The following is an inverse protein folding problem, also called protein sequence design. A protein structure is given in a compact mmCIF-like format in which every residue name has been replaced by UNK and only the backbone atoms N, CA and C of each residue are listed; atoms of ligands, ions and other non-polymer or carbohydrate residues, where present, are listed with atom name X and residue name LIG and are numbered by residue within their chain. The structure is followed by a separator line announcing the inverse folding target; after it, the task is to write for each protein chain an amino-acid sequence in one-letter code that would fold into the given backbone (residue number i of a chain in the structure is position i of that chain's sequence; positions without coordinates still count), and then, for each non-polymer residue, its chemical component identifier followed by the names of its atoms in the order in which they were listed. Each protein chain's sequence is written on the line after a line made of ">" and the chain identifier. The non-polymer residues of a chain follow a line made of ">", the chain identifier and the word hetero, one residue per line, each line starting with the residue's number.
data_IF_425756735325
#
_entry.id   IF_425756735325
#
_cell.length_a   1.000
_cell.length_b   1.000
_cell.length_c   1.000
_cell.angle_alpha   90.00
_cell.angle_beta   90.00
_cell.angle_gamma   90.00
#
_symmetry.space_group_name_H-M   'P 1'
#
loop_
_entity.id
_entity.type
_entity.pdbx_description
1 polymer ?
#
# COMPACT_ATOMS: atom_id res chain seq x y z
N UNK A 1 -13.66 -2.49 17.67
CA UNK A 1 -12.62 -1.76 17.63
C UNK A 1 -11.47 -1.64 16.71
N UNK A 2 -11.50 -0.39 15.95
CA UNK A 2 -10.43 0.25 15.32
C UNK A 2 -9.21 0.67 15.93
N UNK A 3 -7.84 -0.62 15.85
CA UNK A 3 -7.21 -0.43 16.62
C UNK A 3 -5.88 0.34 15.83
N UNK A 4 -5.21 0.82 16.03
CA UNK A 4 -3.91 1.26 14.73
C UNK A 4 -3.18 0.22 14.53
N UNK A 5 -3.19 -1.12 15.29
CA UNK A 5 -2.34 -2.32 14.88
C UNK A 5 -3.31 -2.76 13.78
N UNK A 6 -4.55 -3.30 14.08
CA UNK A 6 -4.90 -3.74 13.06
C UNK A 6 -5.18 -2.91 11.58
N UNK A 7 -5.33 -1.81 11.38
CA UNK A 7 -5.19 -0.72 10.17
C UNK A 7 -3.52 -1.14 10.05
N UNK A 8 -2.44 -1.16 10.48
CA UNK A 8 -1.77 -1.37 9.77
C UNK A 8 -1.76 -3.19 9.73
N UNK A 9 -1.85 -4.08 9.98
CA UNK A 9 -1.80 -5.10 9.44
C UNK A 9 -2.78 -5.02 8.11
N UNK A 10 -3.75 -4.88 7.90
CA UNK A 10 -4.65 -4.50 6.94
C UNK A 10 -3.76 -3.99 5.24
N UNK A 11 -2.55 -2.36 5.77
CA UNK A 11 -2.38 -2.06 5.12
C UNK A 11 -0.95 -2.85 4.70
N UNK A 12 -0.80 -3.05 5.68
CA UNK A 12 1.06 -4.57 5.27
C UNK A 12 0.20 -5.69 4.34
N UNK A 13 -0.82 -6.39 4.86
CA UNK A 13 -1.23 -7.47 3.64
C UNK A 13 -2.09 -6.96 2.59
N UNK A 14 -2.56 -5.80 2.49
CA UNK A 14 -2.88 -5.25 0.82
C UNK A 14 -1.55 -4.75 0.41
N UNK A 15 -0.79 -4.51 1.04
CA UNK A 15 0.34 -4.19 0.10
C UNK A 15 1.15 -5.48 -0.24
N UNK A 16 1.76 -6.52 0.74
CA UNK A 16 2.20 -7.83 0.48
C UNK A 16 1.21 -8.08 -1.06
N UNK A 17 0.19 -8.48 -1.01
CA UNK A 17 -0.82 -8.52 -2.21
C UNK A 17 -0.75 -8.02 -2.97
N UNK A 18 -0.71 -7.07 -3.52
CA UNK A 18 -0.74 -5.63 -4.43
C UNK A 18 0.82 -6.15 -5.09
N UNK A 19 2.03 -6.37 -4.18
CA UNK A 19 3.23 -6.24 -4.65
C UNK A 19 3.68 -8.09 -5.35
N UNK A 20 2.75 -9.13 -4.87
CA UNK A 20 2.75 -10.49 -5.29
C UNK A 20 2.02 -10.32 -6.96
N UNK A 21 0.70 -9.96 -6.77
CA UNK A 21 0.23 -9.30 -7.85
C UNK A 21 0.72 -8.66 -9.21
N UNK A 22 1.87 -7.63 -8.69
CA UNK A 22 2.86 -7.28 -9.73
C UNK A 22 3.98 -7.61 -10.00
N UNK A 23 4.57 -8.36 -9.40
CA UNK A 23 5.53 -9.55 -9.18
C UNK A 23 5.35 -10.65 -10.41
N UNK A 24 3.90 -11.35 -10.43
CA UNK A 24 3.50 -12.51 -11.27
C UNK A 24 2.95 -11.77 -12.40
N UNK A 25 2.77 -10.62 -12.71
CA UNK A 25 2.37 -9.59 -14.30
C UNK A 25 3.47 -9.92 -14.74
N UNK A 26 4.89 -9.39 -13.99
CA UNK A 26 5.95 -9.33 -14.73
C UNK A 26 6.82 -10.36 -14.91
N UNK A 27 6.68 -11.73 -14.27
CA UNK A 27 6.87 -13.02 -14.66
C UNK A 27 5.79 -13.88 -16.04
N UNK A 28 5.09 -13.05 -15.91
CA UNK A 28 3.74 -13.90 -16.85
C UNK A 28 3.51 -12.76 -17.97
N UNK A 29 4.17 -11.79 -18.29
CA UNK A 29 4.27 -10.88 -19.19
C UNK A 29 5.56 -11.12 -20.50
N UNK A 30 4.39 -11.47 -21.50
CA UNK A 30 5.12 -11.88 -23.15
C UNK A 30 5.21 -9.91 -23.91
N UNK A 31 6.52 -9.73 -23.88
CA UNK A 31 6.78 -8.26 -24.19
C UNK A 31 6.16 -7.58 -25.13
N UNK A 32 5.46 -8.63 -26.30
CA UNK A 32 4.78 -8.26 -27.46
C UNK A 32 2.68 -7.94 -26.97
N UNK A 33 2.72 -8.76 -26.27
CA UNK A 33 0.83 -8.80 -25.77
C UNK A 33 0.54 -7.46 -25.07
N UNK A 34 -0.53 -6.85 -25.89
CA UNK A 34 -1.24 -5.36 -25.07
C UNK A 34 -1.70 -5.43 -23.78
N UNK A 35 -2.44 -6.65 -23.70
CA UNK A 35 -3.12 -7.15 -22.49
C UNK A 35 -2.29 -7.52 -21.44
N UNK A 36 -0.83 -7.59 -21.62
CA UNK A 36 -0.39 -8.37 -20.62
C UNK A 36 0.44 -6.80 -20.24
N UNK A 37 0.73 -5.98 -20.75
CA UNK A 37 1.47 -4.60 -20.52
C UNK A 37 0.16 -4.01 -20.14
N UNK A 38 -0.97 -3.97 -20.08
CA UNK A 38 -2.49 -3.65 -19.67
C UNK A 38 -2.69 -4.09 -18.24
N UNK A 39 -2.59 -5.54 -17.38
CA UNK A 39 -2.32 -5.82 -16.28
C UNK A 39 -1.33 -5.63 -16.28
N UNK A 40 0.10 -5.38 -16.13
CA UNK A 40 1.33 -5.13 -15.36
C UNK A 40 1.12 -3.44 -15.10
N UNK A 41 0.87 -3.06 -15.43
CA UNK A 41 0.43 -1.22 -15.87
C UNK A 41 -0.66 -1.05 -14.39
N UNK A 42 -1.48 -2.10 -14.64
CA UNK A 42 -2.75 -2.22 -13.31
C UNK A 42 -1.69 -2.23 -12.53
N UNK A 43 -1.48 -3.76 -12.42
CA UNK A 43 -0.83 -4.24 -11.17
C UNK A 43 0.05 -3.36 -10.06
N UNK A 44 1.16 -2.32 -11.23
CA UNK A 44 1.81 -1.37 -10.94
C UNK A 44 1.00 0.09 -9.89
N UNK A 45 0.16 0.25 -10.93
CA UNK A 45 -0.53 1.42 -10.29
C UNK A 45 -1.19 0.96 -8.87
N UNK A 46 -2.01 -0.17 -8.78
CA UNK A 46 -2.46 -0.48 -7.46
C UNK A 46 -1.45 -1.01 -6.79
N UNK A 47 -0.28 -1.75 -6.57
CA UNK A 47 0.84 -1.27 -5.89
C UNK A 47 1.81 0.31 -5.04
N UNK A 48 1.61 0.98 -6.12
CA UNK A 48 2.01 2.20 -5.63
C UNK A 48 1.02 3.03 -4.93
N UNK A 49 -0.29 2.55 -4.86
CA UNK A 49 -1.45 3.04 -4.56
C UNK A 49 -1.53 2.07 -2.76
N UNK A 50 -0.92 0.87 -2.59
CA UNK A 50 -0.78 0.59 -1.48
C UNK A 50 0.53 0.43 -0.35
N UNK A 51 1.43 1.24 -1.15
CA UNK A 51 2.50 1.48 -1.02
C UNK A 51 2.29 3.38 -0.09
N UNK A 52 1.53 4.09 -0.73
CA UNK A 52 1.42 5.35 -0.28
C UNK A 52 0.81 4.99 0.45
N UNK A 53 -0.88 4.55 1.15
CA UNK A 53 -1.49 4.22 2.04
C UNK A 53 -0.71 3.47 3.17
N UNK A 54 0.07 2.84 3.04
CA UNK A 54 0.81 1.95 3.88
C UNK A 54 1.97 3.37 4.53
N UNK A 55 2.51 4.16 4.20
CA UNK A 55 2.93 5.37 4.19
C UNK A 55 1.93 6.22 5.01
N UNK A 56 0.97 6.73 5.22
CA UNK A 56 -0.12 7.38 5.62
C UNK A 56 -0.13 7.17 6.88
N UNK A 57 0.24 5.72 7.15
CA UNK A 57 0.22 5.16 8.69
C UNK A 57 1.03 6.10 9.54
N UNK A 58 2.18 6.41 9.19
CA UNK A 58 3.07 6.50 9.96
C UNK A 58 2.91 8.30 10.14
N UNK A 59 2.52 9.02 9.00
CA UNK A 59 1.89 10.22 9.25
C UNK A 59 0.47 10.11 10.38
N UNK A 60 -0.28 9.61 10.53
CA UNK A 60 -1.06 9.35 11.28
C UNK A 60 -1.11 9.29 12.39
N UNK A 61 0.53 8.63 12.58
CA UNK A 61 1.23 8.21 14.25
C UNK A 61 1.54 9.09 14.36
N UNK A 62 2.53 10.28 13.30
CA UNK A 62 3.11 11.25 13.86
C UNK A 62 2.05 12.28 14.90
N UNK A 63 1.22 12.56 14.03
CA UNK A 63 -0.19 13.89 13.69
C UNK A 63 -0.53 13.39 14.97
N UNK A 64 -0.87 12.43 15.32
CA UNK A 64 -1.79 11.85 16.83
C UNK A 64 -0.65 12.33 17.77
N UNK A 65 0.36 11.69 17.73
CA UNK A 65 1.22 12.14 18.67
C UNK A 65 0.98 14.00 19.31
N UNK A 66 1.58 14.65 17.97
CA UNK A 66 1.83 15.81 18.42
C UNK A 66 0.72 16.29 18.75
N UNK A 67 -0.52 16.08 18.71
CA UNK A 67 -1.56 16.35 18.76
C UNK A 67 -1.98 16.14 20.33
N UNK A 68 -1.53 15.07 20.88
CA UNK A 68 -2.00 14.62 22.89
C UNK A 68 -0.74 15.44 23.44
N UNK A 69 0.60 15.43 22.70
CA UNK A 69 1.67 16.68 23.48
C UNK A 69 1.27 18.12 23.45
N UNK A 70 0.16 18.81 22.19
CA UNK A 70 0.00 19.84 22.76
C UNK A 70 -1.19 20.18 23.24
N UNK A 71 -2.14 19.23 23.76
CA UNK A 71 -3.08 19.12 24.71
C UNK A 71 -2.74 19.20 26.24
N UNK A 72 -1.57 18.94 26.47
CA UNK A 72 -1.08 18.71 27.78
C UNK A 72 -0.27 19.92 27.85
N UNK A 73 -0.05 20.41 27.08
CA UNK A 73 0.75 21.87 26.93
C UNK A 73 -0.34 22.79 27.88
#
# INVERSE_FOLDING_TARGET
>A
MFSLEAIRHRLDSNFERTQQQLDKSAVEMDGLSPDDWHAFNTAMRQTSTASWAANQEVVVKHNLAKAIINEIR
#
